data_IF_570987303269
#
_entry.id   IF_570987303269
#
_cell.length_a   1.000
_cell.length_b   1.000
_cell.length_c   1.000
_cell.angle_alpha   90.00
_cell.angle_beta   90.00
_cell.angle_gamma   90.00
#
_symmetry.space_group_name_H-M   'P 1'
#
loop_
_entity.id
_entity.type
_entity.pdbx_description
1 polymer ?
#
# COMPACT_ATOMS: atom_id res chain seq x y z
N UNK A 1 7.35 27.41 18.46
CA UNK A 1 7.57 26.03 19.30
C UNK A 1 6.31 25.45 20.03
N UNK A 2 6.12 24.52 19.21
CA UNK A 2 4.96 22.99 19.82
C UNK A 2 5.16 21.75 19.30
N UNK A 3 6.81 21.53 19.81
CA UNK A 3 7.24 19.98 19.81
C UNK A 3 6.36 19.51 20.30
N UNK A 4 6.21 17.75 19.83
CA UNK A 4 6.05 16.57 20.68
C UNK A 4 4.78 16.58 21.00
N UNK A 5 3.68 16.05 20.20
CA UNK A 5 2.55 14.62 19.94
C UNK A 5 1.96 14.27 18.86
N UNK A 6 2.54 14.93 17.60
CA UNK A 6 1.59 14.74 16.61
C UNK A 6 1.34 13.54 15.33
N UNK A 7 2.87 12.94 15.85
CA UNK A 7 3.04 11.11 14.84
C UNK A 7 2.93 10.42 15.41
N UNK A 8 1.80 9.67 16.90
CA UNK A 8 2.33 8.34 16.80
C UNK A 8 0.66 8.11 17.33
N UNK A 9 0.22 8.93 17.50
CA UNK A 9 -1.66 8.98 17.73
C UNK A 9 -2.46 8.77 16.70
N UNK A 10 -1.83 9.00 15.49
CA UNK A 10 -2.58 8.71 14.18
C UNK A 10 -2.74 7.57 13.36
N UNK A 11 -1.58 6.83 13.42
CA UNK A 11 -1.20 5.76 13.14
C UNK A 11 -2.41 4.46 13.90
N UNK A 12 -2.97 4.82 15.13
CA UNK A 12 -3.50 4.37 15.67
C UNK A 12 -5.09 4.26 15.21
N UNK A 13 -5.34 5.00 14.85
CA UNK A 13 -7.30 5.66 14.19
C UNK A 13 -6.71 5.19 12.77
N UNK A 14 -5.96 5.29 11.99
CA UNK A 14 -6.68 4.40 10.77
C UNK A 14 -6.25 3.22 11.13
N UNK A 15 -5.80 1.78 11.34
CA UNK A 15 -5.67 0.97 12.06
C UNK A 15 -6.60 0.58 12.07
N UNK A 16 -7.26 1.31 13.55
CA UNK A 16 -8.57 0.99 14.38
C UNK A 16 -9.30 0.86 13.15
N UNK A 17 -9.88 2.04 12.49
CA UNK A 17 -10.65 2.29 11.19
C UNK A 17 -10.93 1.06 10.21
N UNK A 18 -9.52 0.85 9.75
CA UNK A 18 -9.40 -0.47 9.30
C UNK A 18 -9.72 -1.91 9.59
N UNK A 19 -9.83 -1.89 10.98
CA UNK A 19 -10.04 -3.34 11.92
C UNK A 19 -11.30 -3.20 12.25
N UNK A 20 -12.33 -2.18 12.40
CA UNK A 20 -13.38 -1.98 12.05
C UNK A 20 -14.36 -2.48 11.16
N UNK A 21 -13.81 -1.72 9.99
CA UNK A 21 -14.40 -2.10 8.78
C UNK A 21 -14.33 -3.88 8.15
N UNK A 22 -12.94 -4.36 8.67
CA UNK A 22 -13.02 -5.80 8.79
C UNK A 22 -13.77 -6.61 9.25
N UNK A 23 -13.41 -6.33 10.55
CA UNK A 23 -15.11 -7.01 11.38
C UNK A 23 -16.05 -7.10 11.01
N UNK A 24 -16.60 -6.22 10.33
CA UNK A 24 -18.10 -5.55 9.98
C UNK A 24 -18.51 -6.38 8.71
N UNK A 25 -17.13 -7.06 8.32
CA UNK A 25 -17.53 -7.69 6.52
C UNK A 25 -17.95 -6.86 6.09
N UNK A 26 -17.32 -5.48 5.86
CA UNK A 26 -16.55 -4.37 4.81
C UNK A 26 -16.05 -5.27 3.79
N UNK A 27 -16.28 -4.97 2.13
CA UNK A 27 -15.86 -5.62 1.16
C UNK A 27 -15.17 -4.11 0.74
N UNK A 28 -13.30 -4.58 0.36
CA UNK A 28 -12.89 -3.07 0.01
C UNK A 28 -13.01 -3.57 -1.19
N UNK A 29 -13.08 -2.23 -2.16
CA UNK A 29 -12.86 -1.79 -3.77
C UNK A 29 -11.54 -1.39 -3.96
N UNK A 30 -11.02 -1.37 -5.24
CA UNK A 30 -9.49 -1.05 -5.71
C UNK A 30 -8.79 0.41 -5.24
N UNK A 31 -9.87 1.40 -5.24
CA UNK A 31 -9.94 2.33 -4.79
C UNK A 31 -9.60 2.92 -3.42
N UNK A 32 -10.68 1.95 -2.46
CA UNK A 32 -10.01 1.90 -1.00
C UNK A 32 -8.73 1.62 -1.03
N UNK A 33 -8.21 0.37 -1.06
CA UNK A 33 -7.09 0.06 -0.73
C UNK A 33 -5.87 0.54 -1.59
N UNK A 34 -6.32 1.82 -2.59
CA UNK A 34 -5.31 2.37 -3.07
C UNK A 34 -5.21 3.78 -1.99
N UNK A 35 -6.14 4.03 -1.18
CA UNK A 35 -6.01 4.90 -0.61
C UNK A 35 -5.48 4.64 1.02
N UNK A 36 -5.63 3.02 1.14
CA UNK A 36 -5.07 2.57 2.30
C UNK A 36 -3.80 2.62 2.02
N UNK A 37 -3.57 2.49 1.11
CA UNK A 37 -1.57 1.86 1.05
C UNK A 37 -1.18 3.43 1.19
N UNK A 38 -1.72 4.72 0.39
CA UNK A 38 -1.26 5.97 0.30
C UNK A 38 -1.41 6.43 1.78
N UNK A 39 -2.44 6.16 2.86
CA UNK A 39 -2.29 6.40 3.99
C UNK A 39 -1.36 5.89 4.90
N UNK A 40 -0.79 4.41 4.50
CA UNK A 40 0.33 3.73 5.38
C UNK A 40 1.24 4.21 5.07
N UNK A 41 1.84 4.40 3.61
CA UNK A 41 3.09 5.58 3.66
C UNK A 41 3.37 6.53 4.17
N UNK A 42 2.00 7.76 4.26
CA UNK A 42 2.05 9.13 4.73
C UNK A 42 2.10 8.81 6.33
N UNK A 43 2.26 7.41 6.75
CA UNK A 43 2.51 7.30 7.95
C UNK A 43 3.92 7.00 8.35
N UNK A 44 4.80 6.39 7.56
CA UNK A 44 5.29 6.17 7.38
C UNK A 44 5.75 4.36 7.55
N UNK A 45 4.59 3.88 7.57
CA UNK A 45 4.59 2.46 7.25
C UNK A 45 4.67 1.80 6.08
N UNK A 46 5.97 1.91 5.41
CA UNK A 46 6.42 1.77 3.78
C UNK A 46 6.20 0.41 3.82
N UNK A 47 6.87 -0.96 4.99
CA UNK A 47 7.21 -1.69 4.67
C UNK A 47 5.68 -2.44 4.60
N UNK A 48 4.89 -1.99 5.79
CA UNK A 48 3.40 -2.47 5.75
C UNK A 48 2.67 -2.33 4.66
N UNK A 49 2.69 -1.55 3.94
CA UNK A 49 2.40 -1.10 2.36
C UNK A 49 2.81 -1.68 1.42
N UNK A 50 3.88 -1.88 1.33
CA UNK A 50 4.50 -2.79 0.23
C UNK A 50 4.56 -4.21 0.48
N UNK A 51 4.22 -4.83 2.01
CA UNK A 51 3.71 -6.05 1.90
C UNK A 51 2.24 -6.10 2.02
N UNK A 52 1.17 -5.68 1.93
CA UNK A 52 0.10 -5.08 1.64
C UNK A 52 -0.26 -5.25 0.26
N UNK A 53 0.41 -4.16 -0.91
CA UNK A 53 0.36 -4.91 -2.39
C UNK A 53 0.84 -5.76 -3.01
N UNK A 54 1.86 -6.30 -2.09
CA UNK A 54 2.83 -7.21 -2.62
C UNK A 54 2.36 -8.68 -2.66
N UNK A 55 1.60 -8.56 -1.30
CA UNK A 55 0.69 -10.14 -0.73
C UNK A 55 -0.34 -10.39 -0.50
N UNK A 56 -1.12 -9.29 -0.02
CA UNK A 56 -2.50 -9.00 0.20
C UNK A 56 -3.47 -8.44 -1.00
N UNK A 57 -3.28 -7.39 -1.66
CA UNK A 57 -4.26 -7.20 -2.59
C UNK A 57 -4.17 -7.81 -3.81
N UNK A 58 -4.99 -8.50 -4.61
CA UNK A 58 -5.58 -9.34 -5.25
C UNK A 58 -5.49 -10.10 -4.86
N UNK A 59 -5.51 -10.75 -3.52
CA UNK A 59 -5.55 -12.18 -3.08
C UNK A 59 -6.57 -12.35 -2.24
N UNK A 60 -7.65 -13.14 -2.46
CA UNK A 60 -8.80 -13.55 -1.48
C UNK A 60 -8.90 -13.92 -0.09
N UNK A 61 -7.42 -14.53 -0.06
CA UNK A 61 -6.79 -14.61 1.42
C UNK A 61 -7.48 -14.02 2.39
N UNK A 62 -7.73 -13.03 2.38
CA UNK A 62 -8.70 -11.98 3.46
C UNK A 62 -9.65 -11.31 3.70
N UNK A 63 -10.69 -12.49 2.72
CA UNK A 63 -12.05 -12.42 2.50
C UNK A 63 -13.13 -11.08 2.82
N UNK A 64 -11.78 -9.87 2.59
CA UNK A 64 -12.61 -8.46 2.66
C UNK A 64 -12.48 -8.13 1.17
N UNK A 65 -11.96 -8.64 0.12
CA UNK A 65 -12.29 -7.95 -1.01
C UNK A 65 -13.75 -7.75 -1.80
N UNK A 66 -14.27 -6.93 -2.86
CA UNK A 66 -15.00 -7.21 -3.46
C UNK A 66 -15.13 -8.12 -4.74
N UNK A 67 -16.17 -8.71 -5.15
CA UNK A 67 -16.16 -9.51 -6.44
C UNK A 67 -15.39 -8.43 -7.83
N UNK A 68 -14.92 -7.51 -7.29
CA UNK A 68 -13.92 -6.78 -8.27
C UNK A 68 -12.38 -7.32 -8.40
N UNK A 69 -11.83 -6.32 -9.82
CA UNK A 69 -10.36 -6.76 -9.94
C UNK A 69 -9.97 -5.25 -8.58
N UNK A 70 -9.13 -6.19 -7.41
CA UNK A 70 -9.23 -5.42 -6.20
C UNK A 70 -7.06 -5.76 -6.72
N UNK A 71 -6.83 -6.45 -7.73
CA UNK A 71 -5.01 -6.74 -7.74
C UNK A 71 -4.62 -4.76 -8.07
N UNK A 72 -3.48 -5.37 -7.42
CA UNK A 72 -2.54 -4.03 -7.55
C UNK A 72 -2.22 -3.55 -9.25
N UNK A 73 -2.40 -2.11 -9.62
CA UNK A 73 -1.82 -2.08 -11.08
C UNK A 73 -0.78 -1.26 -11.00
N UNK A 74 -0.09 -0.50 -12.01
CA UNK A 74 0.68 0.00 -12.60
C UNK A 74 0.72 1.95 -11.30
N UNK A 75 -0.42 2.07 -11.01
CA UNK A 75 -0.44 3.61 -10.62
C UNK A 75 -0.59 2.97 -8.95
N UNK A 76 -1.01 2.07 -8.22
CA UNK A 76 -0.84 1.28 -6.87
C UNK A 76 0.44 1.30 -7.10
N UNK A 77 1.74 0.39 -7.70
CA UNK A 77 3.24 0.63 -7.48
C UNK A 77 4.04 1.33 -7.77
N UNK A 78 3.31 2.90 -8.83
CA UNK A 78 4.07 4.10 -9.12
C UNK A 78 3.99 4.99 -7.63
N UNK A 79 3.00 4.86 -7.01
CA UNK A 79 3.07 5.28 -5.97
C UNK A 79 3.70 5.42 -4.35
N UNK A 80 3.79 4.03 -4.56
CA UNK A 80 4.53 3.33 -3.80
C UNK A 80 6.06 3.62 -3.59
N UNK A 81 6.54 3.34 -5.09
CA UNK A 81 8.09 3.96 -5.06
C UNK A 81 7.62 5.03 -5.32
N UNK A 82 7.02 6.31 -5.62
CA UNK A 82 7.52 7.50 -5.40
C UNK A 82 7.13 7.85 -3.61
N UNK A 83 6.41 7.35 -2.69
CA UNK A 83 6.03 7.41 -1.50
C UNK A 83 7.89 6.55 -0.73
N UNK A 84 8.06 5.66 -1.30
CA UNK A 84 9.45 4.86 -0.79
C UNK A 84 10.67 5.84 -1.01
N UNK A 85 10.44 6.40 -2.36
CA UNK A 85 11.68 7.66 -3.04
C UNK A 85 11.74 8.44 -1.94
N UNK A 86 11.01 9.11 -1.27
CA UNK A 86 11.07 10.19 -0.42
C UNK A 86 10.99 10.04 0.93
N UNK A 87 11.00 8.84 1.46
CA UNK A 87 11.80 8.37 2.77
C UNK A 87 12.70 7.14 2.32
N UNK A 88 13.34 7.44 1.34
CA UNK A 88 14.75 6.17 1.41
C UNK A 88 14.54 4.80 1.38
N UNK A 89 13.84 4.52 1.42
CA UNK A 89 13.54 3.38 1.38
C UNK A 89 13.04 2.59 -0.34
N UNK A 90 13.46 3.08 -1.53
CA UNK A 90 13.19 2.66 -3.00
C UNK A 90 14.08 1.48 -2.99
N UNK A 91 14.94 1.29 -2.73
CA UNK A 91 15.96 -0.29 -3.21
C UNK A 91 14.77 -1.51 -2.88
N UNK A 92 14.58 -1.16 -1.48
CA UNK A 92 13.70 -2.52 -0.98
C UNK A 92 12.88 -2.69 -1.63
N UNK A 93 11.96 -1.30 -1.74
CA UNK A 93 10.34 -1.33 -2.54
C UNK A 93 10.69 -1.92 -3.75
N UNK A 94 11.51 -1.61 -4.45
CA UNK A 94 11.61 -1.86 -5.67
C UNK A 94 12.15 -3.38 -5.99
N UNK A 95 12.51 -4.30 -5.07
CA UNK A 95 13.14 -5.41 -5.18
C UNK A 95 11.97 -5.89 -4.77
N UNK A 96 10.89 -5.64 -4.30
CA UNK A 96 9.84 -6.44 -3.53
C UNK A 96 8.69 -6.73 -4.50
N UNK A 97 8.51 -5.37 -5.88
CA UNK A 97 7.91 -5.19 -6.18
C UNK A 97 8.52 -5.90 -7.77
N UNK A 98 9.59 -6.15 -7.90
CA UNK A 98 10.21 -6.70 -8.85
C UNK A 98 9.46 -8.43 -8.61
N UNK A 99 9.58 -8.95 -7.49
CA UNK A 99 9.42 -10.07 -6.98
C UNK A 99 8.55 -10.71 -6.89
N UNK A 100 7.63 -10.14 -6.24
CA UNK A 100 6.06 -10.30 -6.30
C UNK A 100 5.00 -9.96 -7.15
N UNK A 101 5.69 -8.66 -8.15
CA UNK A 101 4.97 -8.07 -9.53
C UNK A 101 5.48 -8.26 -10.55
N UNK A 102 5.77 -9.18 -11.07
CA UNK A 102 7.00 -9.15 -12.14
C UNK A 102 6.00 -8.62 -13.38
N UNK A 103 5.28 -8.72 -13.71
CA UNK A 103 4.28 -8.61 -14.88
C UNK A 103 4.12 -6.85 -15.00
N UNK A 104 3.57 -6.66 -13.81
CA UNK A 104 3.79 -4.86 -13.71
C UNK A 104 5.34 -4.25 -13.54
N UNK A 105 5.86 -4.75 -12.64
CA UNK A 105 7.48 -4.10 -12.78
C UNK A 105 7.79 -3.87 -14.12
N UNK A 106 7.85 -5.25 -15.25
CA UNK A 106 8.04 -5.34 -16.64
C UNK A 106 7.21 -3.98 -17.35
N UNK A 107 6.38 -3.67 -17.52
CA UNK A 107 5.32 -2.58 -17.29
C UNK A 107 5.99 -1.07 -17.10
N UNK A 108 6.04 -1.36 -15.17
CA UNK A 108 7.07 0.18 -15.20
C UNK A 108 8.20 0.10 -16.01
N UNK A 109 8.95 -0.30 -15.87
CA UNK A 109 10.30 -0.63 -16.12
C UNK A 109 10.48 0.25 -17.47
N UNK A 110 9.79 -0.66 -18.74
CA UNK A 110 9.08 -0.12 -19.80
C UNK A 110 8.76 1.57 -20.24
N UNK A 111 8.15 2.06 -18.94
CA UNK A 111 7.34 3.47 -19.15
C UNK A 111 8.64 4.32 -18.21
N UNK A 112 9.18 4.10 -17.09
CA UNK A 112 9.71 4.95 -16.57
C UNK A 112 11.63 4.45 -16.60
N UNK A 113 12.20 4.93 -17.27
CA UNK A 113 14.00 4.64 -17.28
C UNK A 113 14.09 5.04 -15.76
N UNK A 114 14.10 4.24 -14.54
CA UNK A 114 14.36 4.24 -13.39
C UNK A 114 15.68 3.34 -12.72
#
# INVERSE_FOLDING_TARGET
MFDGCGHRKQDSAAFVIWTMLVQRGWKFEKDTLDTWVECLCRLGHIDIATNFVCTYMGTDKAGYLSEGNTTPDIDTCTLLLKMAYTLGQNLEVKEKIRQFLPKIWSQIESRYVL
#
